data_IF_085588359570
#
_entry.id   IF_085588359570
#
_cell.length_a   1.000
_cell.length_b   1.000
_cell.length_c   1.000
_cell.angle_alpha   90.00
_cell.angle_beta   90.00
_cell.angle_gamma   90.00
#
_symmetry.space_group_name_H-M   'P 1'
#
loop_
_entity.id
_entity.type
_entity.pdbx_description
1 polymer ?
#
# COMPACT_ATOMS: atom_id res chain seq x y z
N UNK A 1 -18.72 -20.49 14.89
CA UNK A 1 -17.48 -20.57 14.09
C UNK A 1 -17.89 -20.43 12.37
N UNK A 2 -18.64 -20.75 11.98
CA UNK A 2 -18.91 -20.38 10.39
C UNK A 2 -18.84 -18.91 10.15
N UNK A 3 -19.65 -17.90 10.93
CA UNK A 3 -19.67 -16.29 11.29
C UNK A 3 -18.52 -16.01 11.17
N UNK A 4 -17.20 -16.31 11.86
CA UNK A 4 -16.38 -15.82 11.50
C UNK A 4 -15.50 -15.78 10.48
N UNK A 5 -15.59 -17.34 10.59
CA UNK A 5 -14.68 -17.48 8.77
C UNK A 5 -15.22 -16.64 7.75
N UNK A 6 -16.52 -16.67 7.58
CA UNK A 6 -17.38 -15.65 6.33
C UNK A 6 -16.63 -14.22 6.39
N UNK A 7 -16.48 -13.88 7.61
CA UNK A 7 -15.92 -12.83 8.16
C UNK A 7 -14.71 -12.09 7.32
N UNK A 8 -13.72 -13.06 7.49
CA UNK A 8 -12.05 -13.15 7.27
C UNK A 8 -12.52 -13.73 5.96
N UNK A 9 -12.89 -14.62 5.06
CA UNK A 9 -12.93 -14.55 4.15
C UNK A 9 -13.40 -13.47 3.30
N UNK A 10 -14.23 -12.82 3.36
CA UNK A 10 -14.74 -11.69 3.24
C UNK A 10 -13.72 -10.44 3.06
N UNK A 11 -12.92 -10.16 4.10
CA UNK A 11 -11.79 -9.72 3.83
C UNK A 11 -10.61 -9.44 3.30
N UNK A 12 -10.08 -11.25 3.42
CA UNK A 12 -9.14 -11.54 2.68
C UNK A 12 -9.72 -11.66 1.22
N UNK A 13 -10.84 -11.70 0.57
CA UNK A 13 -11.30 -11.33 -1.01
C UNK A 13 -11.38 -9.54 -1.07
N UNK A 14 -11.10 -8.73 -0.28
CA UNK A 14 -11.11 -7.70 -0.77
C UNK A 14 -9.82 -6.88 -1.10
N UNK A 15 -8.62 -7.66 -0.20
CA UNK A 15 -7.12 -7.67 -0.57
C UNK A 15 -6.43 -8.26 -1.29
N UNK A 16 -7.39 -9.37 -2.01
CA UNK A 16 -7.51 -10.91 -3.62
C UNK A 16 -7.83 -9.37 -4.59
N UNK A 17 -7.73 -8.68 -4.40
CA UNK A 17 -8.16 -7.03 -5.61
C UNK A 17 -6.91 -6.07 -5.80
N UNK A 18 -7.04 -5.92 -4.48
CA UNK A 18 -5.90 -4.65 -3.82
C UNK A 18 -4.48 -5.04 -5.00
N UNK A 19 -4.01 -6.49 -4.68
CA UNK A 19 -2.38 -6.55 -4.71
C UNK A 19 -2.85 -6.98 -6.05
N UNK A 20 -3.15 -7.74 -6.45
CA UNK A 20 -3.38 -7.83 -8.11
C UNK A 20 -3.24 -6.44 -8.64
N UNK A 21 -3.96 -5.89 -8.60
CA UNK A 21 -3.82 -4.63 -9.36
C UNK A 21 -2.74 -3.73 -8.93
N UNK A 22 -1.98 -3.65 -8.44
CA UNK A 22 -1.01 -2.73 -8.15
C UNK A 22 0.06 -3.62 -8.76
N UNK A 23 0.62 -5.18 -8.50
CA UNK A 23 1.19 -5.67 -9.65
C UNK A 23 1.43 -5.57 -11.36
N UNK A 24 0.02 -5.78 -11.60
CA UNK A 24 -0.10 -5.36 -12.61
C UNK A 24 -0.30 -3.95 -13.27
N UNK A 25 -0.05 -2.93 -12.51
CA UNK A 25 0.12 -1.43 -13.10
C UNK A 25 1.80 -1.57 -12.68
N UNK A 26 2.49 -2.28 -12.11
CA UNK A 26 4.09 -1.96 -12.09
C UNK A 26 4.53 -2.50 -13.19
N UNK A 27 3.55 -3.87 -13.76
CA UNK A 27 4.09 -4.94 -14.89
C UNK A 27 4.02 -4.22 -15.89
N UNK A 28 3.17 -3.32 -16.19
CA UNK A 28 2.62 -2.70 -17.32
C UNK A 28 3.78 -1.51 -17.57
N UNK A 29 4.33 -0.77 -16.56
CA UNK A 29 5.26 0.14 -16.66
C UNK A 29 6.83 -0.75 -16.92
N UNK A 30 7.04 -2.01 -16.37
CA UNK A 30 8.02 -2.82 -16.72
C UNK A 30 7.86 -3.24 -18.21
N UNK A 31 7.03 -3.38 -18.55
CA UNK A 31 6.56 -3.86 -20.47
C UNK A 31 6.71 -2.86 -21.01
N UNK A 32 6.07 -1.69 -20.71
CA UNK A 32 6.55 -0.63 -21.44
C UNK A 32 7.93 -0.24 -21.56
N UNK A 33 8.56 -0.35 -20.52
CA UNK A 33 9.99 0.45 -20.87
C UNK A 33 10.97 -0.83 -21.44
N UNK A 34 10.41 -1.88 -21.19
CA UNK A 34 11.44 -2.65 -21.79
C UNK A 34 10.99 -3.15 -23.24
N UNK A 35 9.56 -2.98 -23.79
CA UNK A 35 9.23 -2.74 -25.62
C UNK A 35 9.91 -1.68 -26.07
N UNK A 36 9.64 -0.36 -25.20
CA UNK A 36 10.45 0.59 -25.92
C UNK A 36 11.69 0.73 -25.90
N UNK A 37 12.54 -0.14 -24.94
CA UNK A 37 13.94 -0.20 -25.35
C UNK A 37 14.50 -1.41 -26.61
N UNK A 38 13.62 -2.69 -26.28
CA UNK A 38 13.90 -3.26 -27.59
C UNK A 38 13.46 -2.75 -29.25
N UNK A 39 12.54 -1.68 -29.25
CA UNK A 39 12.01 -1.02 -30.49
C UNK A 39 13.54 -0.07 -31.01
N UNK A 40 13.55 0.56 -29.89
CA UNK A 40 14.82 1.45 -30.16
C UNK A 40 15.86 0.74 -30.45
N UNK A 41 16.50 -0.30 -29.89
CA UNK A 41 17.46 -1.30 -29.87
C UNK A 41 17.17 -1.82 -31.88
N UNK A 42 16.43 -2.28 -32.27
CA UNK A 42 15.96 -2.86 -33.20
C UNK A 42 15.43 -1.61 -34.72
N UNK A 43 15.22 -0.21 -33.60
CA UNK A 43 15.75 0.84 -34.94
C UNK A 43 15.35 0.71 -36.23
N UNK A 44 17.32 0.55 -36.60
CA UNK A 44 17.94 0.24 -37.59
C UNK A 44 17.22 -1.17 -38.48
N UNK A 45 17.39 -2.04 -38.17
CA UNK A 45 16.52 -3.47 -38.62
C UNK A 45 15.19 -3.08 -39.22
N UNK A 46 14.41 -2.03 -38.18
CA UNK A 46 13.05 -1.76 -38.66
C UNK A 46 12.86 -0.83 -39.79
N UNK A 47 13.67 -0.09 -40.39
CA UNK A 47 14.65 1.12 -40.99
C UNK A 47 14.97 0.24 -41.88
N UNK A 48 16.00 -1.10 -42.50
CA UNK A 48 15.76 -1.96 -43.60
C UNK A 48 15.00 -2.68 -44.05
N UNK A 49 14.46 -3.29 -43.00
CA UNK A 49 12.81 -3.91 -43.45
C UNK A 49 11.78 -3.35 -44.53
N UNK A 50 11.71 -1.60 -43.89
CA UNK A 50 11.02 -0.65 -44.43
C UNK A 50 11.42 -0.26 -45.59
N UNK A 51 12.70 -0.23 -45.94
CA UNK A 51 13.06 0.00 -47.16
C UNK A 51 13.53 -0.95 -48.12
N UNK A 52 13.26 -2.50 -47.86
CA UNK A 52 13.04 -3.20 -48.27
C UNK A 52 11.38 -3.96 -48.91
N UNK A 53 10.63 -2.98 -48.84
CA UNK A 53 9.27 -2.71 -49.24
C UNK A 53 8.51 -3.20 -48.04
N UNK A 54 8.81 -3.83 -47.18
CA UNK A 54 7.53 -4.60 -45.89
C UNK A 54 6.83 -3.47 -45.08
N UNK A 55 5.31 -4.16 -45.83
CA UNK A 55 4.30 -3.27 -45.24
C UNK A 55 4.14 -2.98 -43.88
N UNK A 56 3.82 -1.56 -42.83
CA UNK A 56 3.69 -1.28 -41.78
C UNK A 56 3.02 -2.14 -40.70
N UNK A 57 1.95 -2.75 -41.08
CA UNK A 57 1.27 -3.49 -40.54
C UNK A 57 1.96 -5.05 -40.17
N UNK A 58 2.74 -5.60 -41.40
CA UNK A 58 3.75 -6.93 -41.25
C UNK A 58 4.79 -6.23 -40.02
N UNK A 59 5.40 -5.37 -40.09
CA UNK A 59 6.16 -4.76 -39.27
C UNK A 59 5.50 -4.86 -37.48
N UNK A 60 4.80 -4.12 -37.67
CA UNK A 60 3.78 -3.81 -36.16
C UNK A 60 3.29 -5.69 -36.16
N UNK A 61 2.87 -6.00 -36.58
CA UNK A 61 2.65 -7.44 -36.08
C UNK A 61 3.49 -8.41 -35.67
N UNK A 62 4.77 -8.29 -36.35
CA UNK A 62 6.18 -8.65 -35.67
C UNK A 62 6.41 -8.93 -34.01
N UNK A 63 6.59 -7.38 -34.02
CA UNK A 63 7.04 -6.96 -32.91
C UNK A 63 5.79 -6.97 -31.75
N UNK A 64 4.83 -6.63 -31.86
CA UNK A 64 3.86 -6.94 -30.92
C UNK A 64 3.14 -8.54 -30.64
N UNK A 65 3.91 -9.50 -31.40
CA UNK A 65 4.07 -11.12 -31.22
C UNK A 65 4.70 -11.41 -30.61
N UNK A 66 5.65 -10.74 -30.49
CA UNK A 66 7.01 -10.84 -29.40
C UNK A 66 6.61 -10.56 -28.24
N UNK A 67 6.12 -9.33 -28.05
CA UNK A 67 6.16 -9.03 -26.53
C UNK A 67 4.96 -9.75 -26.27
N UNK A 68 3.56 -10.32 -26.60
CA UNK A 68 2.74 -11.04 -26.19
C UNK A 68 3.34 -12.53 -26.21
N UNK A 69 4.06 -13.24 -26.93
CA UNK A 69 4.77 -14.11 -26.63
C UNK A 69 5.79 -14.00 -25.53
N UNK A 70 6.61 -13.30 -25.31
CA UNK A 70 6.98 -13.56 -24.10
C UNK A 70 6.66 -13.41 -22.90
N UNK A 71 5.21 -11.99 -22.74
CA UNK A 71 4.18 -12.53 -22.03
C UNK A 71 3.63 -13.63 -21.30
N UNK A 72 3.27 -14.04 -22.86
CA UNK A 72 2.19 -15.78 -22.24
C UNK A 72 3.40 -16.65 -21.94
N UNK A 73 4.94 -16.80 -21.97
CA UNK A 73 6.14 -17.53 -21.92
C UNK A 73 5.98 -17.50 -20.22
N UNK A 74 6.19 -15.79 -19.96
CA UNK A 74 6.23 -15.66 -18.01
C UNK A 74 5.01 -16.15 -17.65
N UNK A 75 4.23 -15.55 -18.26
CA UNK A 75 2.64 -15.62 -17.61
C UNK A 75 2.05 -17.08 -17.24
N UNK A 76 2.87 -17.69 -17.89
CA UNK A 76 2.39 -19.29 -18.26
C UNK A 76 3.88 -20.19 -17.18
N UNK A 77 4.83 -19.85 -17.13
CA UNK A 77 5.53 -19.97 -15.99
C UNK A 77 5.29 -19.86 -14.48
N UNK A 78 5.07 -18.23 -14.18
CA UNK A 78 3.92 -17.85 -13.40
C UNK A 78 3.43 -18.46 -12.72
N UNK A 79 2.11 -19.01 -13.46
CA UNK A 79 0.73 -19.73 -13.42
C UNK A 79 1.15 -21.22 -12.61
N UNK A 80 2.30 -21.65 -13.18
CA UNK A 80 2.80 -22.96 -12.86
C UNK A 80 3.47 -23.15 -11.19
N UNK A 81 4.21 -22.11 -11.32
CA UNK A 81 5.19 -21.66 -10.03
C UNK A 81 4.34 -21.31 -8.70
N UNK A 82 3.41 -20.02 -9.45
CA UNK A 82 2.48 -19.20 -7.89
C UNK A 82 1.45 -20.44 -7.03
N UNK A 83 1.04 -21.41 -7.41
CA UNK A 83 0.07 -22.19 -6.90
C UNK A 83 0.78 -23.30 -5.68
N UNK A 84 2.09 -23.22 -5.99
CA UNK A 84 3.05 -24.08 -5.02
C UNK A 84 3.66 -23.15 -4.43
N UNK A 85 4.34 -22.06 -4.60
CA UNK A 85 4.91 -20.98 -3.48
C UNK A 85 4.14 -20.26 -2.41
N UNK A 86 2.73 -19.77 -2.55
CA UNK A 86 1.88 -18.95 -1.71
C UNK A 86 1.22 -19.70 -0.63
N UNK A 87 0.34 -20.92 -1.65
CA UNK A 87 -0.10 -22.16 -0.26
C UNK A 87 0.82 -22.52 0.48
N UNK A 88 2.15 -22.27 -0.07
CA UNK A 88 2.62 -23.67 1.22
C UNK A 88 3.07 -22.38 1.97
N UNK A 89 3.62 -21.63 2.00
CA UNK A 89 3.69 -20.23 3.18
C UNK A 89 2.72 -20.16 3.85
N UNK A 90 1.49 -20.25 3.11
CA UNK A 90 0.47 -19.89 4.24
C UNK A 90 0.14 -21.34 4.95
N UNK A 91 0.37 -22.47 4.27
CA UNK A 91 -0.35 -23.20 4.98
C UNK A 91 0.12 -23.50 6.27
N UNK A 92 1.50 -23.21 7.04
CA UNK A 92 2.01 -23.47 8.43
C UNK A 92 1.22 -22.48 9.41
N UNK A 93 0.41 -21.46 8.94
CA UNK A 93 0.08 -20.86 9.96
C UNK A 93 -1.66 -20.89 9.87
N UNK A 94 -2.04 -21.69 8.64
CA UNK A 94 -3.27 -21.71 8.96
C UNK A 94 -3.78 -23.26 9.19
N UNK A 95 -2.75 -24.04 9.80
CA UNK A 95 -2.78 -25.40 10.35
C UNK A 95 -2.70 -24.80 11.64
N UNK A 96 -1.75 -23.92 12.17
CA UNK A 96 -1.86 -23.47 13.47
C UNK A 96 -3.04 -23.26 14.01
N UNK A 97 -3.73 -21.91 13.02
CA UNK A 97 -4.57 -21.41 13.73
C UNK A 97 -6.11 -21.96 13.26
N UNK A 98 -6.09 -22.61 12.62
CA UNK A 98 -7.58 -23.18 12.59
C UNK A 98 -7.62 -24.86 12.67
N UNK A 99 -6.55 -25.65 12.87
CA UNK A 99 -6.40 -26.70 13.45
C UNK A 99 -6.69 -27.53 12.14
N UNK A 100 -6.68 -26.89 11.30
CA UNK A 100 -7.63 -27.90 9.85
C UNK A 100 -6.62 -29.54 9.62
N UNK A 101 -7.36 -30.91 9.48
CA UNK A 101 -7.11 -31.94 9.21
C UNK A 101 -6.45 -31.86 8.26
N UNK A 102 -7.21 -30.94 7.05
CA UNK A 102 -6.85 -31.37 5.33
C UNK A 102 -5.86 -31.00 4.93
N UNK A 103 -5.36 -31.96 3.81
CA UNK A 103 -3.67 -31.38 3.26
C UNK A 103 -4.02 -30.81 2.31
N UNK A 104 -3.39 -29.17 2.53
CA UNK A 104 -3.37 -27.83 1.31
C UNK A 104 -2.94 -28.45 0.15
N UNK A 105 -3.66 -28.90 -0.53
CA UNK A 105 -3.35 -29.22 -2.13
C UNK A 105 -3.39 -27.98 -3.02
N UNK A 106 -2.28 -27.30 -4.01
CA UNK A 106 -2.59 -26.46 -4.80
C UNK A 106 -3.93 -26.49 -5.66
N UNK A 107 -4.80 -25.87 -5.71
CA UNK A 107 -6.27 -25.84 -6.36
C UNK A 107 -5.94 -24.70 -7.89
N UNK A 108 -5.84 -25.13 -8.57
CA UNK A 108 -5.52 -24.44 -10.42
C UNK A 108 -6.76 -24.17 -10.35
N UNK A 109 -7.14 -23.46 -10.46
CA UNK A 109 -8.68 -22.72 -11.06
C UNK A 109 -7.91 -21.79 -12.79
N UNK A 110 -8.15 -23.05 -13.73
CA UNK A 110 -8.19 -23.02 -14.82
C UNK A 110 -8.44 -21.59 -15.55
N UNK A 111 -9.62 -21.08 -15.01
CA UNK A 111 -10.53 -20.27 -15.77
C UNK A 111 -10.17 -18.58 -15.32
N UNK A 112 -9.28 -18.96 -14.06
CA UNK A 112 -9.27 -17.60 -13.69
C UNK A 112 -7.84 -17.38 -14.09
N UNK A 113 -6.96 -18.65 -14.14
CA UNK A 113 -5.28 -18.34 -14.56
C UNK A 113 -5.07 -18.13 -16.41
N UNK A 114 -6.31 -18.79 -16.76
CA UNK A 114 -6.14 -18.51 -18.27
C UNK A 114 -7.00 -16.71 -18.50
N UNK A 115 -7.39 -16.17 -17.83
CA UNK A 115 -7.90 -14.99 -17.56
C UNK A 115 -6.68 -13.82 -17.04
N UNK A 116 -6.11 -14.45 -16.11
CA UNK A 116 -5.12 -13.64 -15.52
C UNK A 116 -3.98 -13.45 -16.79
N UNK A 117 -3.48 -14.79 -17.15
CA UNK A 117 -1.99 -14.57 -18.01
C UNK A 117 -2.61 -13.99 -19.79
N UNK A 118 -3.87 -14.19 -19.54
CA UNK A 118 -4.63 -13.46 -21.30
C UNK A 118 -4.18 -12.08 -20.84
N UNK A 119 -5.17 -11.68 -19.75
CA UNK A 119 -5.28 -10.24 -19.39
C UNK A 119 -3.57 -9.43 -19.73
N UNK A 120 -2.38 -10.00 -19.51
CA UNK A 120 -1.02 -9.30 -19.11
C UNK A 120 -0.77 -9.52 -20.63
N UNK A 121 -0.76 -10.78 -21.16
CA UNK A 121 -0.53 -11.02 -22.23
C UNK A 121 -0.96 -9.78 -23.59
N UNK A 122 -2.43 -9.76 -23.05
CA UNK A 122 -3.33 -8.76 -24.31
C UNK A 122 -2.69 -7.36 -23.82
N UNK A 123 -2.35 -6.88 -22.88
CA UNK A 123 -2.28 -5.96 -22.51
C UNK A 123 -0.48 -5.26 -22.43
N UNK A 124 0.46 -6.63 -22.44
CA UNK A 124 2.16 -6.44 -23.18
C UNK A 124 1.88 -5.88 -24.98
N UNK A 125 0.64 -6.82 -25.72
CA UNK A 125 0.80 -7.13 -26.88
C UNK A 125 0.21 -5.04 -27.25
N UNK A 126 -0.67 -4.90 -26.90
CA UNK A 126 -1.32 -3.16 -26.92
C UNK A 126 -0.62 -2.37 -26.92
N UNK A 127 0.66 -2.73 -25.81
CA UNK A 127 1.49 -1.61 -25.39
C UNK A 127 2.44 -1.73 -26.47
N UNK A 128 3.01 -2.86 -26.99
CA UNK A 128 4.12 -3.33 -28.14
C UNK A 128 3.39 -2.53 -29.27
N UNK A 129 2.00 -2.67 -29.38
CA UNK A 129 1.69 -1.94 -30.74
C UNK A 129 1.53 -0.29 -30.66
N UNK A 130 1.29 -0.20 -29.64
CA UNK A 130 1.34 1.70 -29.23
C UNK A 130 2.56 1.89 -29.39
N UNK A 131 3.86 1.19 -28.38
CA UNK A 131 5.05 1.81 -28.97
C UNK A 131 5.82 1.97 -30.15
N UNK A 132 5.89 0.71 -30.80
CA UNK A 132 5.91 -0.02 -32.39
C UNK A 132 5.60 1.38 -33.41
N UNK A 133 3.92 1.75 -33.06
CA UNK A 133 3.68 2.71 -34.21
C UNK A 133 3.80 4.02 -34.41
N UNK A 134 4.84 4.21 -33.54
CA UNK A 134 5.67 5.83 -33.36
C UNK A 134 7.04 5.27 -34.22
N UNK A 135 7.49 4.43 -34.01
CA UNK A 135 8.38 3.96 -34.67
C UNK A 135 8.61 3.80 -35.82
N UNK A 136 7.57 2.40 -36.05
CA UNK A 136 7.24 2.48 -37.60
C UNK A 136 6.66 3.69 -38.60
N UNK A 137 6.16 5.16 -38.49
CA UNK A 137 5.83 5.98 -38.99
C UNK A 137 6.87 7.21 -38.83
N UNK A 138 7.96 6.77 -38.68
CA UNK A 138 9.56 7.37 -39.17
C UNK A 138 9.84 7.05 -40.51
N UNK A 139 10.28 7.88 -41.05
CA UNK A 139 10.89 7.72 -42.87
C UNK A 139 11.92 6.63 -42.54
N UNK A 140 12.03 5.23 -43.17
CA UNK A 140 12.89 4.28 -43.30
C UNK A 140 14.92 5.15 -43.32
N UNK A 141 14.63 6.35 -44.09
CA UNK A 141 15.94 6.38 -43.69
C UNK A 141 16.29 7.72 -42.56
N UNK A 142 15.47 8.02 -41.90
CA UNK A 142 15.48 8.69 -40.39
C UNK A 142 15.69 7.75 -39.39
N UNK A 143 15.50 6.12 -39.39
CA UNK A 143 15.50 5.14 -38.88
C UNK A 143 16.73 4.72 -38.61
N UNK A 144 17.17 4.67 -40.12
CA UNK A 144 18.84 4.31 -40.04
C UNK A 144 19.96 5.05 -39.64
N UNK A 145 19.69 6.51 -39.71
CA UNK A 145 20.61 7.55 -38.89
C UNK A 145 20.44 7.37 -37.44
N UNK A 146 21.27 7.83 -36.73
CA UNK A 146 21.55 8.35 -35.12
C UNK A 146 20.54 9.33 -34.67
N UNK A 147 19.65 8.54 -33.71
CA UNK A 147 18.98 9.58 -32.70
C UNK A 147 20.14 11.86 -32.85
N UNK A 148 19.56 12.24 -33.19
CA UNK A 148 20.18 13.25 -32.85
C UNK A 148 19.12 13.88 -31.98
N UNK A 149 19.15 14.70 -30.68
CA UNK A 149 18.28 15.57 -29.82
C UNK A 149 17.78 16.07 -30.47
N UNK A 150 15.89 16.15 -30.29
CA UNK A 150 15.58 17.52 -30.59
C UNK A 150 15.91 18.59 -30.02
N UNK A 151 16.23 19.65 -30.05
CA UNK A 151 16.55 20.86 -29.88
C UNK A 151 15.21 21.20 -29.02
N UNK A 152 14.82 20.65 -27.46
CA UNK A 152 14.07 21.08 -27.28
C UNK A 152 13.79 22.52 -26.39
N UNK A 153 12.95 23.36 -25.87
CA UNK A 153 12.05 24.60 -25.75
C UNK A 153 13.79 25.50 -24.67
N UNK A 154 14.26 24.31 -23.83
CA UNK A 154 14.94 25.16 -22.83
C UNK A 154 16.20 25.09 -23.75
N UNK A 155 16.76 24.66 -24.67
CA UNK A 155 17.75 25.01 -25.07
C UNK A 155 17.72 26.55 -25.27
N UNK A 156 16.31 27.15 -26.03
CA UNK A 156 16.14 28.21 -26.58
C UNK A 156 16.41 29.52 -25.46
N UNK A 157 16.18 28.75 -24.03
CA UNK A 157 15.79 29.58 -22.81
C UNK A 157 17.21 30.17 -22.39
N UNK A 158 18.09 28.92 -22.71
CA UNK A 158 19.66 29.06 -22.05
C UNK A 158 20.31 29.88 -23.10
N UNK A 159 20.23 30.06 -24.77
CA UNK A 159 20.82 30.62 -25.75
C UNK A 159 19.94 31.85 -25.30
N UNK A 160 19.25 32.50 -24.93
CA UNK A 160 18.30 33.56 -24.75
C UNK A 160 19.13 34.57 -23.87
N UNK A 161 19.86 33.98 -22.79
CA UNK A 161 20.69 34.02 -21.74
C UNK A 161 21.82 34.25 -21.55
N UNK A 162 22.64 33.85 -23.23
CA UNK A 162 24.04 33.97 -23.10
C UNK A 162 24.00 35.19 -24.27
N UNK A 163 22.84 35.66 -24.88
CA UNK A 163 22.45 36.52 -25.88
C UNK A 163 22.71 38.41 -25.03
N UNK A 164 22.03 38.26 -23.60
CA UNK A 164 21.91 39.15 -23.25
C UNK A 164 23.64 40.04 -22.61
N UNK A 165 24.03 39.09 -22.08
CA UNK A 165 25.40 39.03 -21.62
C UNK A 165 26.75 39.40 -22.34
N UNK A 166 26.26 39.52 -24.02
CA UNK A 166 27.16 40.22 -25.09
C UNK A 166 26.77 41.21 -24.96
N UNK A 167 25.78 41.65 -25.14
CA UNK A 167 24.95 43.24 -25.90
C UNK A 167 25.79 44.33 -24.52
N UNK A 168 25.82 43.65 -23.49
CA UNK A 168 26.73 44.63 -22.56
C UNK A 168 27.99 45.22 -22.34
N UNK A 169 28.62 43.89 -22.99
CA UNK A 169 30.35 43.99 -22.84
C UNK A 169 30.27 45.02 -24.50
N UNK A 170 30.30 45.38 -25.36
CA UNK A 170 29.69 46.32 -26.70
C UNK A 170 30.03 47.60 -26.90
N UNK A 171 29.91 48.80 -25.26
CA UNK A 171 30.08 49.68 -25.80
C UNK A 171 31.15 50.07 -24.75
N UNK A 172 32.07 50.16 -25.34
CA UNK A 172 33.44 50.86 -24.83
C UNK A 172 34.77 50.64 -25.75
N UNK A 173 34.71 51.14 -26.50
CA UNK A 173 35.62 51.07 -27.59
C UNK A 173 36.11 52.55 -28.23
N UNK A 174 36.58 53.61 -27.02
CA UNK A 174 37.58 54.37 -27.69
C UNK A 174 38.94 54.42 -27.20
N UNK A 175 40.26 54.92 -27.80
CA UNK A 175 41.34 54.82 -27.92
C UNK A 175 42.46 55.19 -26.86
N UNK A 176 43.36 54.43 -26.71
CA UNK A 176 44.90 55.13 -27.23
C UNK A 176 45.75 53.93 -27.16
N UNK A 177 46.43 53.90 -28.21
CA UNK A 177 48.14 53.79 -28.70
C UNK A 177 48.69 53.09 -26.82
N UNK A 178 49.71 52.69 -26.91
CA UNK A 178 50.98 52.46 -27.04
C UNK A 178 51.25 51.64 -25.82
N UNK A 179 51.65 50.37 -25.32
CA UNK A 179 53.35 50.15 -24.67
C UNK A 179 53.33 48.84 -25.03
N UNK A 180 54.47 48.24 -25.46
CA UNK A 180 54.93 46.71 -25.40
C UNK A 180 55.69 46.63 -23.67
N UNK A 181 55.23 45.70 -22.74
CA UNK A 181 56.26 45.19 -21.66
C UNK A 181 55.70 44.05 -21.21
N UNK A 182 56.26 42.76 -21.14
CA UNK A 182 56.82 41.78 -19.91
C UNK A 182 55.55 41.06 -20.19
N UNK A 183 55.39 40.17 -21.04
CA UNK A 183 54.52 38.10 -20.54
C UNK A 183 55.47 37.78 -18.89
N UNK A 184 54.67 38.45 -17.89
CA UNK A 184 55.08 37.20 -16.92
C UNK A 184 53.97 36.36 -16.42
N UNK A 185 54.40 35.03 -16.01
CA UNK A 185 54.07 33.52 -16.28
C UNK A 185 53.25 34.50 -14.80
N UNK A 186 51.85 34.49 -15.26
CA UNK A 186 50.75 33.84 -14.10
C UNK A 186 50.05 32.37 -14.30
N UNK A 187 50.46 31.76 -13.89
CA UNK A 187 49.47 30.48 -13.21
C UNK A 187 48.05 30.98 -13.64
N UNK A 188 47.16 29.87 -13.86
CA UNK A 188 45.32 30.14 -13.42
C UNK A 188 45.72 29.86 -12.26
N UNK A 189 45.77 30.27 -10.94
CA UNK A 189 44.86 30.08 -10.16
C UNK A 189 43.30 29.58 -10.50
N UNK A 190 43.77 27.80 -9.67
CA UNK A 190 42.73 26.77 -9.91
C UNK A 190 41.60 27.38 -8.20
N UNK A 191 40.62 28.18 -8.82
CA UNK A 191 39.45 28.38 -8.27
C UNK A 191 38.96 27.20 -7.76
N UNK A 192 38.77 26.50 -6.84
CA UNK A 192 38.34 25.60 -6.21
C UNK A 192 36.95 25.07 -6.96
N UNK A 193 36.56 24.63 -7.88
CA UNK A 193 35.16 24.58 -8.44
C UNK A 193 34.24 23.68 -8.26
N UNK A 194 33.46 23.52 -7.41
CA UNK A 194 32.36 22.69 -6.57
C UNK A 194 32.17 21.83 -7.78
N UNK A 195 33.09 20.84 -7.96
CA UNK A 195 32.30 19.80 -9.02
C UNK A 195 31.19 18.86 -8.57
N UNK A 196 31.24 19.00 -7.03
CA UNK A 196 29.77 18.43 -7.06
C UNK A 196 28.26 19.25 -7.49
N UNK A 197 28.71 20.57 -7.61
CA UNK A 197 27.21 21.56 -8.14
C UNK A 197 27.35 21.64 -9.31
N UNK A 198 28.47 21.37 -10.41
CA UNK A 198 28.43 21.11 -11.75
C UNK A 198 27.64 19.40 -12.24
N UNK A 199 28.35 18.91 -11.16
CA UNK A 199 27.25 17.12 -11.62
C UNK A 199 26.18 17.13 -11.32
N UNK A 200 25.80 17.95 -10.43
CA UNK A 200 24.38 18.02 -9.84
C UNK A 200 23.30 18.71 -11.34
N UNK A 201 24.51 19.83 -11.79
CA UNK A 201 23.51 20.19 -13.03
C UNK A 201 23.44 19.86 -13.82
N UNK A 202 24.48 18.89 -14.71
CA UNK A 202 24.35 18.10 -15.21
C UNK A 202 23.66 17.15 -15.71
N UNK A 203 23.39 16.41 -14.51
CA UNK A 203 22.75 15.38 -14.45
C UNK A 203 20.94 16.07 -14.12
N UNK A 204 20.94 17.41 -13.52
CA UNK A 204 19.34 17.86 -13.85
C UNK A 204 19.15 17.94 -15.49
N UNK A 205 20.33 18.62 -15.82
CA UNK A 205 19.93 19.18 -17.99
C UNK A 205 20.18 17.77 -18.31
N UNK A 206 20.48 16.66 -18.07
CA UNK A 206 20.12 15.52 -18.82
C UNK A 206 18.57 14.81 -18.63
N UNK A 207 18.19 14.90 -17.38
CA UNK A 207 17.23 15.02 -17.07
C UNK A 207 15.68 15.45 -17.92
N UNK A 208 16.12 17.21 -17.98
CA UNK A 208 15.43 18.06 -19.02
C UNK A 208 15.59 18.04 -20.16
N UNK A 209 16.26 16.97 -20.72
CA UNK A 209 16.66 16.88 -22.22
C UNK A 209 15.61 15.79 -22.56
N UNK A 210 15.57 14.50 -21.97
CA UNK A 210 14.33 13.37 -21.96
C UNK A 210 13.37 13.42 -21.22
N UNK A 211 12.67 14.24 -20.76
CA UNK A 211 11.22 14.29 -19.69
C UNK A 211 10.64 12.92 -19.63
N UNK A 212 10.38 12.25 -20.77
CA UNK A 212 9.12 10.79 -20.43
C UNK A 212 10.03 10.18 -20.10
N UNK A 213 11.18 9.68 -20.19
CA UNK A 213 12.12 8.59 -20.08
C UNK A 213 12.64 9.08 -18.55
N UNK A 214 12.74 9.77 -18.49
CA UNK A 214 13.30 10.06 -16.48
C UNK A 214 11.98 10.31 -15.94
N UNK A 215 10.51 10.31 -16.23
CA UNK A 215 8.87 10.09 -15.98
C UNK A 215 9.31 8.67 -15.63
N UNK A 216 8.99 7.62 -16.86
CA UNK A 216 9.05 6.61 -16.75
C UNK A 216 10.41 5.85 -15.84
N UNK A 217 11.42 6.35 -15.51
CA UNK A 217 12.05 5.95 -14.80
C UNK A 217 11.66 6.10 -13.29
N UNK A 218 10.62 7.70 -13.20
CA UNK A 218 10.72 7.88 -11.49
C UNK A 218 9.49 6.87 -11.24
N UNK A 219 8.27 6.83 -12.24
CA UNK A 219 7.39 5.89 -12.11
C UNK A 219 7.53 4.44 -11.65
N UNK A 220 8.68 3.96 -12.47
CA UNK A 220 8.91 2.64 -12.12
C UNK A 220 9.25 2.20 -10.67
N UNK A 221 10.51 3.10 -10.38
CA UNK A 221 11.03 3.08 -9.01
C UNK A 221 10.06 3.51 -8.11
N UNK A 222 8.87 4.21 -7.88
CA UNK A 222 8.20 4.63 -7.31
C UNK A 222 7.46 3.85 -6.96
N UNK A 223 6.92 2.80 -7.76
CA UNK A 223 5.76 1.94 -8.21
C UNK A 223 6.35 0.49 -7.35
N UNK A 224 7.80 0.22 -7.19
CA UNK A 224 8.33 -0.26 -6.39
C UNK A 224 8.45 -0.07 -4.73
N UNK A 225 9.22 0.93 -4.89
CA UNK A 225 9.47 1.64 -3.35
C UNK A 225 8.06 1.48 -2.64
N UNK A 226 6.56 2.52 -3.64
CA UNK A 226 5.37 1.83 -2.96
C UNK A 226 4.82 0.67 -2.25
N UNK A 227 5.44 -0.50 -3.18
CA UNK A 227 5.17 -2.11 -2.82
C UNK A 227 5.67 -2.12 -1.48
N UNK A 228 7.00 -1.75 -1.42
CA UNK A 228 8.04 -2.21 -0.07
C UNK A 228 7.09 -1.23 1.10
N UNK A 229 6.92 -0.30 1.26
CA UNK A 229 6.35 0.61 2.20
C UNK A 229 4.63 0.17 2.30
N UNK A 230 4.03 -0.44 1.03
CA UNK A 230 2.45 -1.01 1.25
C UNK A 230 2.67 -2.39 2.36
N UNK A 231 3.97 -3.05 2.15
CA UNK A 231 4.14 -4.11 2.64
C UNK A 231 4.43 -4.37 3.90
N UNK A 232 5.32 -3.27 4.55
CA UNK A 232 6.07 -3.14 5.54
C UNK A 232 4.58 -2.16 7.00
N UNK A 233 3.96 -1.01 6.01
CA UNK A 233 3.15 -0.10 6.43
C UNK A 233 2.01 -0.91 7.12
N UNK A 234 1.45 -2.32 6.22
CA UNK A 234 0.43 -2.90 6.63
C UNK A 234 0.53 -3.51 8.30
N UNK A 235 1.74 -4.50 8.33
CA UNK A 235 1.94 -4.36 10.11
C UNK A 235 2.18 -3.63 11.31
N UNK A 236 2.96 -2.10 10.93
CA UNK A 236 3.19 -0.84 11.93
C UNK A 236 1.94 -0.40 12.30
N UNK A 237 0.38 -0.40 10.91
CA UNK A 237 -0.84 -0.39 11.06
C UNK A 237 -1.09 -1.04 12.59
N UNK A 238 -1.21 -1.93 12.03
CA UNK A 238 -2.07 -3.12 12.61
C UNK A 238 -1.46 -3.14 14.15
N UNK A 239 -0.02 -3.34 14.54
CA UNK A 239 0.18 -3.14 15.86
C UNK A 239 0.09 -1.84 15.84
N UNK A 240 0.12 -0.64 15.75
CA UNK A 240 -0.18 0.71 16.40
C UNK A 240 -1.52 0.76 16.54
N UNK A 241 -2.57 0.05 15.78
CA UNK A 241 -3.92 0.32 16.41
C UNK A 241 -4.58 -0.62 17.27
N UNK A 242 -3.33 -2.08 17.27
CA UNK A 242 -3.93 -2.33 18.52
C UNK A 242 -3.32 -2.47 19.84
N UNK A 243 -2.46 -1.55 19.90
CA UNK A 243 -1.86 -0.92 21.11
C UNK A 243 -2.21 0.28 21.43
N UNK A 244 -2.81 0.95 21.06
CA UNK A 244 -4.35 1.95 20.78
C UNK A 244 -4.91 1.78 21.35
N UNK A 245 -5.66 0.68 21.00
CA UNK A 245 -6.93 0.09 21.56
C UNK A 245 -7.03 -0.47 22.98
N UNK A 246 -5.71 -1.59 23.22
CA UNK A 246 -5.83 -2.19 24.33
C UNK A 246 -5.46 -1.36 25.35
N UNK A 247 -4.47 -0.66 25.05
CA UNK A 247 -3.69 0.73 26.63
C UNK A 247 -4.02 1.63 26.41
N UNK A 248 -4.56 2.11 25.49
CA UNK A 248 -4.76 3.56 25.34
C UNK A 248 -6.69 3.92 25.29
N UNK A 249 -7.48 3.44 25.01
CA UNK A 249 -8.22 3.48 24.49
C UNK A 249 -9.56 2.61 25.68
N UNK A 250 -9.11 1.76 25.77
CA UNK A 250 -9.66 0.59 27.04
C UNK A 250 -8.47 0.25 28.24
N UNK A 251 -8.49 0.56 29.63
CA UNK A 251 -7.48 0.04 30.73
C UNK A 251 -7.86 -0.96 31.51
N UNK A 252 -8.90 -1.86 31.24
CA UNK A 252 -9.07 -2.72 31.73
C UNK A 252 -7.88 -4.11 31.74
N UNK A 253 -8.18 -5.35 32.71
CA UNK A 253 -6.98 -6.30 32.65
C UNK A 253 -7.60 -7.12 32.38
N UNK A 254 -9.08 -7.60 32.46
CA UNK A 254 -9.58 -8.72 32.52
C UNK A 254 -11.20 -8.62 31.84
N UNK A 255 -11.56 -9.07 31.07
CA UNK A 255 -13.13 -9.26 30.62
C UNK A 255 -13.83 -10.33 30.54
N UNK A 256 -15.09 -10.04 31.20
CA UNK A 256 -16.12 -11.18 31.05
C UNK A 256 -17.43 -10.89 30.10
N UNK A 257 -17.59 -11.71 28.95
CA UNK A 257 -18.77 -11.31 27.93
C UNK A 257 -20.15 -11.39 28.61
N UNK A 258 -19.95 -11.81 29.83
CA UNK A 258 -21.60 -12.61 30.01
C UNK A 258 -21.40 -12.63 32.06
N UNK A 259 -21.95 -12.14 32.00
CA UNK A 259 -22.08 -12.33 33.99
C UNK A 259 -23.66 -12.59 34.47
N UNK A 260 -23.32 -13.59 35.81
CA UNK A 260 -24.73 -13.25 36.20
C UNK A 260 -25.31 -12.57 36.97
N UNK A 261 -26.71 -12.42 37.42
CA UNK A 261 -27.27 -12.14 38.57
C UNK A 261 -26.34 -11.79 39.79
N UNK A 262 -25.99 -12.67 40.16
CA UNK A 262 -24.97 -12.59 41.78
C UNK A 262 -23.77 -12.25 41.40
N UNK A 263 -23.34 -11.95 40.22
CA UNK A 263 -21.90 -11.44 40.01
C UNK A 263 -21.02 -10.22 40.46
N UNK A 264 -22.48 -8.96 41.00
CA UNK A 264 -21.98 -7.87 41.76
C UNK A 264 -21.29 -7.87 42.81
N UNK A 265 -22.21 -9.09 43.84
CA UNK A 265 -21.90 -9.39 45.48
C UNK A 265 -20.77 -10.07 45.30
N UNK A 266 -20.62 -10.93 44.44
CA UNK A 266 -19.22 -11.69 44.68
C UNK A 266 -17.92 -10.70 44.12
N UNK A 267 -18.01 -10.04 43.40
CA UNK A 267 -16.78 -8.92 42.59
C UNK A 267 -16.38 -7.86 44.17
N UNK A 268 -17.70 -7.75 45.00
CA UNK A 268 -17.40 -6.81 46.34
C UNK A 268 -16.83 -7.86 47.00
N UNK A 269 -16.74 -8.98 47.27
CA UNK A 269 -15.98 -9.74 47.97
C UNK A 269 -14.77 -9.68 47.47
N UNK A 270 -14.31 -10.13 46.51
CA UNK A 270 -12.92 -9.75 45.67
C UNK A 270 -12.36 -9.00 45.68
N UNK A 271 -12.77 -7.93 45.36
CA UNK A 271 -12.89 -5.94 45.63
C UNK A 271 -11.95 -6.11 47.27
N UNK A 272 -12.96 -6.55 48.50
CA UNK A 272 -13.09 -6.52 49.75
C UNK A 272 -11.56 -7.33 50.14
N UNK A 273 -11.75 -8.51 49.26
CA UNK A 273 -10.34 -9.41 49.55
C UNK A 273 -8.85 -8.95 49.14
N UNK A 274 -8.62 -7.59 48.43
CA UNK A 274 -7.84 -7.06 47.81
C UNK A 274 -6.99 -7.37 46.24
N UNK A 275 -8.23 -8.70 45.95
CA UNK A 275 -7.43 -9.23 44.68
C UNK A 275 -7.87 -8.52 43.69
N UNK A 276 -8.63 -8.03 43.74
CA UNK A 276 -8.95 -6.54 42.50
C UNK A 276 -9.65 -5.33 42.67
N UNK A 277 -9.33 -4.46 42.06
CA UNK A 277 -9.06 -3.23 41.97
C UNK A 277 -10.40 -2.19 41.96
N UNK A 278 -10.98 -2.68 40.95
CA UNK A 278 -12.31 -2.16 40.28
C UNK A 278 -12.71 -3.37 39.44
N UNK A 279 -13.99 -3.10 39.58
CA UNK A 279 -15.23 -3.54 38.34
C UNK A 279 -16.15 -2.16 37.57
N UNK A 280 -16.04 -2.88 36.46
CA UNK A 280 -17.52 -1.69 35.67
C UNK A 280 -17.94 -2.85 34.84
N UNK A 281 -19.47 -2.74 34.65
CA UNK A 281 -20.66 -3.64 34.17
C UNK A 281 -21.33 -2.53 33.14
N UNK A 282 -21.22 -3.54 31.83
CA UNK A 282 -22.45 -2.71 30.65
C UNK A 282 -22.88 -3.49 29.85
N UNK A 283 -24.30 -3.69 29.46
CA UNK A 283 -25.00 -4.31 28.34
C UNK A 283 -24.39 -4.00 26.90
N UNK A 284 -24.22 -5.30 26.17
CA UNK A 284 -24.39 -5.23 25.31
C UNK A 284 -25.20 -5.72 24.43
N UNK A 285 -26.15 -5.04 23.30
CA UNK A 285 -27.38 -5.29 22.28
C UNK A 285 -27.06 -5.57 21.17
N UNK A 286 -27.24 -6.56 20.01
CA UNK A 286 -27.26 -6.96 18.67
C UNK A 286 -28.09 -6.33 17.92
N UNK A 287 -28.17 -5.20 17.18
CA UNK A 287 -29.18 -4.29 16.96
C UNK A 287 -28.79 -4.22 15.27
N UNK A 288 -29.86 -4.07 14.94
CA UNK A 288 -30.01 -3.40 12.95
C UNK A 288 -29.62 -1.93 13.38
N UNK A 289 -28.64 -1.43 12.81
CA UNK A 289 -28.29 0.04 12.46
C UNK A 289 -28.60 0.39 11.01
N UNK A 290 -29.25 1.51 10.93
CA UNK A 290 -29.81 2.16 9.68
C UNK A 290 -29.30 3.50 9.33
N UNK A 291 -28.45 4.15 8.56
CA UNK A 291 -28.28 5.16 7.80
C UNK A 291 -29.31 5.23 6.74
N UNK A 292 -28.93 6.48 6.35
CA UNK A 292 -29.43 7.21 4.90
C UNK A 292 -30.25 6.04 4.02
N UNK A 293 -29.36 5.34 3.60
CA UNK A 293 -29.37 4.27 2.72
C UNK A 293 -28.87 2.72 2.68
N UNK A 294 -28.60 1.98 4.33
CA UNK A 294 -28.17 1.30 4.30
C UNK A 294 -28.30 0.61 5.89
N UNK A 295 -28.28 -0.90 5.91
CA UNK A 295 -28.92 -1.00 7.08
C UNK A 295 -27.90 -2.16 7.44
N UNK A 296 -27.25 -2.36 8.64
CA UNK A 296 -26.33 -3.94 9.40
C UNK A 296 -26.50 -3.96 10.61
N UNK A 297 -26.39 -5.57 10.83
CA UNK A 297 -26.36 -5.44 12.03
C UNK A 297 -25.28 -5.29 12.88
N UNK A 298 -24.76 -4.81 13.99
CA UNK A 298 -24.06 -4.19 14.63
C UNK A 298 -23.76 -4.51 16.34
N UNK A 299 -22.80 -4.45 17.16
CA UNK A 299 -22.81 -4.52 18.54
C UNK A 299 -22.98 -2.68 19.49
N UNK A 300 -24.03 -2.75 20.21
CA UNK A 300 -24.12 -1.67 21.03
C UNK A 300 -24.43 -1.94 21.92
N UNK A 301 -23.03 -1.05 22.46
CA UNK A 301 -22.53 -0.87 23.92
C UNK A 301 -22.94 -0.29 24.82
N UNK A 302 -23.93 -0.02 25.93
CA UNK A 302 -24.94 0.58 26.53
C UNK A 302 -23.24 0.56 27.48
N UNK A 303 -23.02 1.75 28.11
CA UNK A 303 -22.20 1.73 29.18
C UNK A 303 -22.95 2.70 30.68
N UNK A 304 -22.52 1.81 31.57
CA UNK A 304 -22.94 2.69 32.60
C UNK A 304 -22.43 4.37 32.86
N UNK A 305 -23.40 4.85 33.71
CA UNK A 305 -22.57 6.33 34.19
C UNK A 305 -21.19 6.15 34.62
N UNK A 306 -20.40 7.15 33.77
CA UNK A 306 -18.83 7.80 34.44
C UNK A 306 -17.96 6.11 34.37
N UNK A 307 -18.03 5.53 33.45
CA UNK A 307 -16.87 4.39 33.24
C UNK A 307 -15.56 4.92 33.19
N UNK A 308 -14.53 4.83 33.77
CA UNK A 308 -13.62 4.55 34.43
C UNK A 308 -12.32 4.10 33.52
N UNK A 309 -12.89 2.69 32.80
CA UNK A 309 -11.94 1.89 32.30
C UNK A 309 -12.33 2.23 31.09
N UNK A 310 -12.70 3.22 30.29
CA UNK A 310 -12.22 3.46 29.06
C UNK A 310 -12.34 5.28 28.54
N UNK A 311 -11.75 5.28 27.73
CA UNK A 311 -11.25 6.89 27.40
C UNK A 311 -12.96 7.20 26.22
N UNK A 312 -13.56 6.27 25.77
CA UNK A 312 -14.78 6.63 25.27
C UNK A 312 -16.18 7.19 26.19
N UNK A 313 -16.20 9.03 26.13
CA UNK A 313 -16.90 9.72 26.43
C UNK A 313 -18.49 9.14 26.19
N UNK A 314 -19.64 8.53 26.96
CA UNK A 314 -20.39 8.35 26.81
C UNK A 314 -21.80 8.73 27.43
N UNK A 315 -20.95 9.85 28.26
CA UNK A 315 -21.78 10.63 29.37
C UNK A 315 -23.23 11.66 28.65
N UNK A 316 -23.95 12.32 29.30
CA UNK A 316 -24.42 13.54 28.62
C UNK A 316 -25.33 13.03 27.37
N UNK A 317 -25.77 12.01 27.43
CA UNK A 317 -25.88 11.02 25.93
C UNK A 317 -25.30 11.64 24.52
N UNK A 318 -24.17 11.14 24.79
CA UNK A 318 -22.91 11.28 24.11
C UNK A 318 -22.72 9.88 23.52
N UNK A 319 -23.06 9.87 22.21
CA UNK A 319 -23.22 8.70 21.43
C UNK A 319 -21.88 8.73 20.25
N UNK A 320 -21.64 7.93 20.59
CA UNK A 320 -19.82 7.60 19.86
C UNK A 320 -19.60 6.45 18.79
N UNK A 321 -19.24 6.39 17.75
CA UNK A 321 -19.58 5.07 16.89
C UNK A 321 -18.06 4.78 16.51
N UNK A 322 -17.93 3.52 16.34
CA UNK A 322 -16.56 2.66 15.77
C UNK A 322 -16.50 3.38 13.84
N UNK A 323 -15.56 4.06 13.54
CA UNK A 323 -15.07 4.45 12.04
C UNK A 323 -15.18 3.43 11.12
N UNK A 324 -15.25 2.03 11.66
CA UNK A 324 -15.49 0.67 10.66
C UNK A 324 -17.26 0.94 10.34
N UNK A 325 -17.75 1.28 11.61
CA UNK A 325 -19.04 0.52 11.28
C UNK A 325 -19.79 2.16 10.77
N UNK A 326 -19.49 3.39 11.00
CA UNK A 326 -20.01 4.58 10.32
C UNK A 326 -19.69 4.58 9.01
N UNK A 327 -18.26 4.22 8.34
CA UNK A 327 -18.01 4.46 7.16
C UNK A 327 -19.02 3.12 6.36
N UNK A 328 -19.16 1.97 6.83
CA UNK A 328 -20.24 0.96 6.72
C UNK A 328 -22.02 1.27 6.18
N UNK A 329 -22.10 2.13 7.15
CA UNK A 329 -23.41 2.82 7.26
C UNK A 329 -23.44 4.32 6.72
N UNK A 330 -22.11 4.80 6.03
CA UNK A 330 -22.17 6.05 5.18
C UNK A 330 -22.55 7.41 6.01
N UNK A 331 -22.46 7.48 7.34
CA UNK A 331 -22.48 8.44 8.36
C UNK A 331 -21.54 9.52 8.64
N UNK A 332 -21.90 10.47 8.98
CA UNK A 332 -20.98 11.46 9.02
C UNK A 332 -20.94 11.76 10.73
N UNK A 333 -20.16 12.27 11.55
CA UNK A 333 -20.74 13.55 12.90
C UNK A 333 -21.90 14.36 12.42
N UNK A 334 -22.48 14.05 13.42
CA UNK A 334 -23.80 14.85 13.40
C UNK A 334 -24.92 14.26 12.58
N UNK A 335 -24.80 13.66 12.01
CA UNK A 335 -26.00 12.66 11.15
C UNK A 335 -26.65 11.75 12.06
N UNK A 336 -28.36 11.77 11.87
CA UNK A 336 -29.15 10.94 13.13
C UNK A 336 -29.01 9.44 11.94
N UNK A 337 -29.13 8.23 12.74
CA UNK A 337 -29.01 6.68 12.48
C UNK A 337 -29.98 6.26 13.17
N UNK A 338 -30.90 4.99 12.99
CA UNK A 338 -31.91 4.02 13.78
C UNK A 338 -31.35 2.87 14.06
N UNK A 339 -31.96 2.75 15.69
CA UNK A 339 -31.17 1.56 15.99
C UNK A 339 -32.71 0.49 16.29
N UNK A 340 -32.50 -1.08 15.58
CA UNK A 340 -33.59 -1.69 15.65
C UNK A 340 -33.57 -3.00 16.47
N UNK A 341 -34.13 -3.40 17.34
CA UNK A 341 -34.54 -4.51 17.88
C UNK A 341 -35.99 -5.13 18.00
N UNK A 342 -36.52 -6.40 16.75
CA UNK A 342 -37.47 -6.42 16.53
C UNK A 342 -38.35 -5.38 16.17
N UNK A 343 -39.64 -5.20 16.91
CA UNK A 343 -40.54 -3.85 16.51
C UNK A 343 -39.98 -2.70 16.82
N UNK A 344 -39.32 -2.45 18.29
CA UNK A 344 -38.66 -1.31 18.59
C UNK A 344 -37.50 -0.85 17.57
N UNK A 345 -38.04 0.88 17.83
CA UNK A 345 -36.92 1.42 16.66
C UNK A 345 -36.56 2.56 17.79
N UNK A 346 -34.91 3.04 17.69
CA UNK A 346 -34.25 4.03 18.37
C UNK A 346 -34.29 4.91 17.57
N UNK A 347 -33.89 6.51 17.62
CA UNK A 347 -33.21 6.77 16.62
C UNK A 347 -32.23 8.05 17.80
N UNK A 348 -31.03 8.20 17.34
CA UNK A 348 -30.03 8.30 18.01
C UNK A 348 -29.26 9.75 16.72
N UNK A 349 -28.33 10.41 17.31
CA UNK A 349 -27.19 11.55 16.73
C UNK A 349 -26.23 11.21 17.07
N UNK A 350 -25.07 11.01 16.04
CA UNK A 350 -24.08 10.20 16.10
C UNK A 350 -22.91 11.73 16.23
N UNK A 351 -22.35 11.52 17.62
CA UNK A 351 -21.39 12.82 18.22
C UNK A 351 -20.21 12.59 17.53
N UNK A 352 -18.98 11.38 17.84
CA UNK A 352 -18.30 10.90 17.62
C UNK A 352 -18.22 10.07 16.70
N UNK A 353 -17.00 9.81 16.34
CA UNK A 353 -15.98 8.89 15.83
C UNK A 353 -15.01 8.21 15.85
N UNK A 354 -14.95 7.34 16.75
CA UNK A 354 -13.72 6.56 17.03
C UNK A 354 -13.04 5.76 16.38
N UNK A 355 -11.52 5.56 16.28
CA UNK A 355 -11.11 4.33 15.60
C UNK A 355 -10.80 3.51 16.04
N UNK A 356 -11.39 2.12 16.16
CA UNK A 356 -11.02 1.41 17.49
C UNK A 356 -10.71 -0.14 15.85
N UNK A 357 -10.29 -0.64 16.05
CA UNK A 357 -9.55 -2.22 15.53
C UNK A 357 -10.64 -2.91 15.94
N UNK A 358 -10.43 -3.83 17.19
CA UNK A 358 -11.73 -5.05 17.43
C UNK A 358 -12.72 -4.59 17.40
N UNK A 359 -12.57 -3.78 18.56
CA UNK A 359 -14.23 -3.42 19.38
C UNK A 359 -15.06 -2.40 18.48
N UNK A 360 -15.81 -2.99 17.78
CA UNK A 360 -16.59 -2.82 16.26
C UNK A 360 -18.39 -2.47 16.84
N UNK A 361 -18.55 -1.18 17.24
CA UNK A 361 -19.84 -1.12 17.32
C UNK A 361 -20.31 0.36 17.49
N UNK A 362 -21.40 0.48 18.44
CA UNK A 362 -21.69 1.83 18.74
C UNK A 362 -21.56 1.63 19.89
N UNK A 363 -21.13 2.93 20.92
CA UNK A 363 -20.92 2.90 22.18
C UNK A 363 -21.78 4.18 23.05
N UNK A 364 -23.00 4.32 23.77
CA UNK A 364 -23.80 4.86 24.02
C UNK A 364 -24.05 4.67 25.69
N UNK A 365 -24.42 5.59 26.22
CA UNK A 365 -25.51 5.17 27.71
C UNK A 365 -26.64 5.85 27.56
N UNK A 366 -28.24 5.14 27.78
CA UNK A 366 -29.27 4.97 27.43
C UNK A 366 -30.27 4.55 28.39
N UNK A 367 -30.95 5.12 29.05
CA UNK A 367 -32.24 3.98 29.88
C UNK A 367 -33.37 3.65 28.96
N UNK A 368 -33.31 4.01 27.28
CA UNK A 368 -34.35 4.03 26.82
C UNK A 368 -34.63 2.35 26.32
N UNK A 369 -33.27 1.24 26.51
CA UNK A 369 -33.29 -0.19 26.31
C UNK A 369 -34.64 -0.42 27.50
N UNK A 370 -35.50 -1.09 27.29
CA UNK A 370 -36.41 -1.59 28.29
C UNK A 370 -36.07 -2.74 28.42
N UNK A 371 -36.93 -3.36 29.25
CA UNK A 371 -36.35 -5.25 29.26
C UNK A 371 -36.92 -6.16 28.83
N UNK A 372 -37.05 -5.73 27.05
CA UNK A 372 -37.86 -6.13 26.32
C UNK A 372 -37.45 -6.60 25.58
N UNK A 373 -35.91 -5.59 25.30
CA UNK A 373 -34.59 -6.11 24.25
C UNK A 373 -33.50 -7.19 25.39
N UNK A 374 -33.26 -7.92 24.82
CA UNK A 374 -32.67 -9.07 24.96
C UNK A 374 -30.93 -8.20 24.86
N UNK A 375 -30.27 -8.42 26.12
CA UNK A 375 -29.10 -7.23 26.22
C UNK A 375 -28.29 -8.72 27.23
N UNK A 376 -26.64 -8.81 26.56
CA UNK A 376 -26.12 -9.56 27.31
C UNK A 376 -25.38 -8.62 28.39
N UNK A 377 -25.51 -9.46 29.65
CA UNK A 377 -24.20 -8.85 30.52
C UNK A 377 -23.09 -8.67 30.77
N UNK A 378 -22.18 -7.32 30.82
CA UNK A 378 -20.69 -8.18 30.50
C UNK A 378 -19.64 -6.83 31.30
N UNK A 379 -18.55 -7.50 32.13
CA UNK A 379 -17.92 -6.82 32.34
C UNK A 379 -16.60 -6.44 32.13
N UNK A 380 -15.86 -5.66 32.65
CA UNK A 380 -14.66 -5.14 32.95
C UNK A 380 -14.24 -5.27 34.13
N UNK A 381 -13.04 -5.72 34.48
CA UNK A 381 -12.04 -5.45 35.89
C UNK A 381 -10.82 -5.49 35.70
N UNK A 382 -10.14 -4.54 36.87
CA UNK A 382 -9.17 -4.13 37.19
C UNK A 382 -8.37 -4.91 38.28
N UNK A 383 -7.22 -5.61 37.61
CA UNK A 383 -6.94 -5.99 38.33
C UNK A 383 -4.90 -6.11 38.92
N UNK A 384 -4.31 -5.90 39.99
CA UNK A 384 -3.07 -5.69 39.64
C UNK A 384 -2.17 -6.95 38.86
N UNK A 385 -2.49 -8.17 39.43
CA UNK A 385 -1.91 -9.46 38.82
C UNK A 385 -2.98 -10.50 38.42
N UNK A 386 -3.40 -10.61 37.09
CA UNK A 386 -3.72 -11.61 36.69
C UNK A 386 -3.08 -12.87 36.80
N UNK A 387 -4.61 -13.65 37.35
CA UNK A 387 -4.16 -15.37 37.57
C UNK A 387 -4.33 -16.31 37.17
N UNK A 388 -4.19 -17.18 36.93
CA UNK A 388 -5.12 -18.31 36.54
C UNK A 388 -6.41 -18.94 37.73
N UNK A 389 -6.23 -18.51 38.80
CA UNK A 389 -6.85 -18.69 39.75
C UNK A 389 -7.68 -17.93 39.84
N UNK A 390 -7.33 -16.63 39.65
CA UNK A 390 -8.22 -15.07 39.61
C UNK A 390 -9.32 -15.22 38.72
N UNK A 391 -8.64 -15.77 37.32
CA UNK A 391 -9.79 -16.12 36.71
C UNK A 391 -10.79 -17.20 36.63
N UNK A 392 -10.16 -18.01 36.98
CA UNK A 392 -11.28 -19.20 37.68
C UNK A 392 -12.62 -18.90 38.55
N UNK A 393 -11.88 -18.06 39.55
CA UNK A 393 -12.97 -17.26 40.63
C UNK A 393 -14.15 -16.68 39.54
N UNK A 394 -13.56 -15.52 38.85
CA UNK A 394 -14.25 -14.59 37.83
C UNK A 394 -14.94 -15.40 37.15
N UNK A 395 -14.69 -16.21 36.61
CA UNK A 395 -15.43 -17.33 35.68
C UNK A 395 -16.57 -17.92 36.83
N UNK A 396 -16.08 -18.60 37.96
CA UNK A 396 -17.17 -19.08 38.72
C UNK A 396 -18.20 -17.54 39.17
N UNK A 397 -17.98 -16.78 39.08
CA UNK A 397 -18.71 -15.69 39.68
C UNK A 397 -19.42 -15.79 38.27
N UNK A 398 -19.36 -15.13 37.23
CA UNK A 398 -20.07 -15.06 36.14
C UNK A 398 -20.79 -15.84 35.48
N UNK A 399 -20.76 -17.55 36.06
CA UNK A 399 -21.33 -18.50 35.90
C UNK A 399 -21.18 -19.11 34.19
N UNK A 400 -19.97 -18.32 33.88
CA UNK A 400 -18.91 -19.23 32.27
C UNK A 400 -18.20 -18.85 32.22
N UNK A 401 -17.46 -20.20 31.75
CA UNK A 401 -15.79 -19.61 32.09
C UNK A 401 -15.37 -19.46 30.49
N UNK A 402 -15.83 -18.26 30.82
CA UNK A 402 -15.31 -17.29 29.70
C UNK A 402 -14.13 -15.62 30.02
N UNK A 403 -13.97 -15.78 31.07
CA UNK A 403 -13.01 -14.58 31.30
C UNK A 403 -11.76 -14.21 31.31
N UNK A 404 -11.10 -13.68 30.31
CA UNK A 404 -10.02 -13.31 29.62
C UNK A 404 -9.23 -12.38 30.13
N UNK A 405 -8.10 -12.53 30.18
CA UNK A 405 -7.14 -11.55 30.73
C UNK A 405 -6.86 -10.34 29.25
N UNK A 406 -6.75 -9.36 29.27
CA UNK A 406 -6.21 -8.57 28.37
C UNK A 406 -5.07 -9.37 27.61
N UNK A 407 -3.80 -9.83 28.00
CA UNK A 407 -2.42 -10.46 27.42
C UNK A 407 -3.16 -11.19 26.62
N UNK A 408 -3.94 -12.12 27.46
CA UNK A 408 -4.74 -13.72 26.24
C UNK A 408 -5.53 -13.39 25.44
N UNK A 409 -5.69 -12.01 25.44
CA UNK A 409 -6.81 -11.42 24.48
C UNK A 409 -5.61 -10.74 22.93
N UNK A 410 -4.83 -10.10 23.48
CA UNK A 410 -3.49 -9.44 22.70
C UNK A 410 -2.96 -10.81 22.15
N UNK A 411 -2.31 -11.95 23.18
CA UNK A 411 -2.04 -13.18 22.32
C UNK A 411 -2.88 -13.86 20.86
N UNK A 412 -3.65 -14.00 21.55
CA UNK A 412 -4.80 -14.31 20.51
C UNK A 412 -4.95 -13.52 19.05
N UNK A 413 -4.72 -12.13 19.04
CA UNK A 413 -5.03 -11.15 18.41
C UNK A 413 -3.77 -10.82 17.40
N UNK A 414 -2.99 -10.91 18.11
CA UNK A 414 -1.50 -11.05 17.98
C UNK A 414 -1.26 -12.43 17.06
N UNK A 415 -1.44 -13.51 17.33
CA UNK A 415 -1.43 -14.92 16.86
C UNK A 415 -1.84 -14.58 15.59
N UNK A 416 -3.62 -14.57 14.86
CA UNK A 416 -4.49 -13.90 14.16
C UNK A 416 -3.78 -13.13 13.22
N UNK A 417 -2.82 -12.03 13.84
CA UNK A 417 -2.58 -11.28 12.72
C UNK A 417 -1.13 -11.69 12.21
N UNK A 418 -0.32 -12.33 12.86
CA UNK A 418 0.93 -12.86 12.78
C UNK A 418 0.54 -13.85 11.46
N UNK A 419 -0.51 -13.99 10.72
CA UNK A 419 -0.76 -14.42 9.38
C UNK A 419 -0.68 -13.41 8.32
N UNK A 420 -1.03 -12.31 8.94
CA UNK A 420 -0.91 -11.03 7.90
C UNK A 420 0.52 -10.77 7.58
N UNK A 421 1.49 -11.36 8.89
CA UNK A 421 3.01 -11.00 8.58
C UNK A 421 3.67 -12.17 7.68
N UNK A 422 3.25 -13.31 7.47
CA UNK A 422 3.25 -13.76 6.51
C UNK A 422 2.87 -13.51 4.71
N UNK A 423 2.23 -12.76 5.00
CA UNK A 423 1.97 -12.09 3.44
C UNK A 423 2.99 -10.56 3.55
N UNK A 424 3.34 -10.23 4.71
CA UNK A 424 4.00 -8.91 4.85
C UNK A 424 5.46 -9.31 3.99
N UNK A 425 5.76 -10.48 4.85
CA UNK A 425 7.05 -10.99 4.14
C UNK A 425 7.27 -11.82 2.53
N UNK A 426 6.21 -12.18 2.24
CA UNK A 426 6.13 -12.93 1.04
C UNK A 426 6.23 -10.97 -0.17
N UNK A 427 5.37 -10.40 0.35
CA UNK A 427 4.78 -9.14 -0.51
C UNK A 427 6.39 -8.45 -0.85
N UNK A 428 7.07 -8.25 0.81
CA UNK A 428 8.71 -7.93 0.91
C UNK A 428 9.02 -8.20 -0.52
N UNK A 429 9.41 -9.52 -0.10
CA UNK A 429 10.29 -10.28 -0.81
C UNK A 429 9.99 -10.33 -2.99
N UNK A 430 8.75 -10.11 -3.36
CA UNK A 430 8.20 -9.66 -4.52
C UNK A 430 8.45 -8.42 -4.81
N UNK A 431 8.37 -7.05 -4.27
CA UNK A 431 8.55 -6.23 -4.54
C UNK A 431 10.44 -5.77 -4.26
N UNK A 432 11.00 -6.27 -3.65
CA UNK A 432 12.24 -6.61 -4.13
C UNK A 432 12.69 -7.05 -5.10
N UNK A 433 12.83 -8.47 -5.09
CA UNK A 433 12.73 -8.76 -6.81
C UNK A 433 12.63 -8.22 -7.74
N UNK A 434 11.40 -7.50 -7.82
CA UNK A 434 10.89 -6.82 -9.19
C UNK A 434 11.45 -5.49 -8.88
N UNK A 435 12.07 -4.50 -7.96
CA UNK A 435 12.67 -3.36 -7.55
C UNK A 435 14.07 -3.60 -8.62
N UNK A 436 14.85 -4.67 -8.04
CA UNK A 436 15.72 -5.46 -8.76
C UNK A 436 15.93 -5.48 -10.63
N UNK A 437 14.81 -6.09 -10.86
CA UNK A 437 14.54 -6.36 -12.30
C UNK A 437 13.98 -5.15 -12.86
N UNK A 438 13.86 -4.17 -12.34
CA UNK A 438 13.29 -2.43 -12.89
C UNK A 438 14.91 -1.63 -13.21
N UNK A 439 15.63 -2.00 -11.71
CA UNK A 439 16.48 -0.96 -11.86
C UNK A 439 17.54 -1.61 -12.96
N UNK A 440 17.73 -3.17 -13.14
CA UNK A 440 18.50 -3.58 -13.93
C UNK A 440 18.18 -3.14 -15.12
N UNK A 441 16.72 -3.48 -15.51
CA UNK A 441 16.36 -2.80 -16.81
C UNK A 441 16.66 -1.43 -17.53
N UNK A 442 16.32 -0.83 -16.51
CA UNK A 442 16.61 1.08 -16.05
C UNK A 442 18.45 1.25 -17.01
N UNK A 443 18.97 0.46 -16.06
CA UNK A 443 20.27 0.80 -15.71
C UNK A 443 21.33 0.56 -17.23
N UNK A 444 20.48 -0.85 -17.52
CA UNK A 444 21.29 -1.02 -19.21
C UNK A 444 20.30 0.00 -20.41
N UNK A 445 19.56 0.54 -19.98
CA UNK A 445 18.53 1.26 -20.79
C UNK A 445 20.27 2.90 -20.59
N UNK A 446 20.36 2.84 -19.73
CA UNK A 446 21.45 4.21 -19.56
C UNK A 446 22.70 4.21 -20.35
N UNK A 447 23.19 3.07 -19.57
CA UNK A 447 24.33 2.48 -20.29
C UNK A 447 24.27 2.27 -21.91
N UNK A 448 23.28 1.89 -22.73
CA UNK A 448 23.96 1.75 -24.26
C UNK A 448 23.39 2.90 -24.39
N UNK A 449 22.73 3.84 -23.98
CA UNK A 449 22.32 5.50 -24.63
C UNK A 449 23.87 6.30 -24.29
N UNK A 450 24.41 5.55 -23.31
CA UNK A 450 25.96 6.21 -23.26
C UNK A 450 27.34 5.85 -23.77
N UNK A 451 26.76 4.82 -24.68
CA UNK A 451 27.79 3.71 -24.75
C UNK A 451 28.55 4.61 -25.69
N UNK A 452 28.18 5.30 -26.66
CA UNK A 452 28.78 6.34 -27.89
C UNK A 452 29.68 7.56 -27.31
N UNK A 453 29.22 7.78 -26.09
CA UNK A 453 29.51 9.19 -25.45
C UNK A 453 30.96 8.91 -24.37
N UNK A 454 30.32 7.63 -24.03
CA UNK A 454 31.50 7.03 -23.59
C UNK A 454 32.91 6.40 -23.83
N UNK A 455 32.18 5.61 -25.16
CA UNK A 455 33.59 5.08 -26.39
C UNK A 455 34.73 6.89 -26.79
N UNK A 456 33.19 7.97 -27.39
CA UNK A 456 34.26 8.91 -27.36
C UNK A 456 35.26 9.59 -26.63
N UNK A 457 34.88 9.57 -25.41
CA UNK A 457 35.59 9.50 -23.90
C UNK A 457 36.68 9.06 -23.86
N UNK A 458 36.62 7.58 -24.44
CA UNK A 458 37.80 6.85 -23.84
C UNK A 458 39.06 7.30 -25.49
N UNK A 459 38.04 7.28 -26.18
CA UNK A 459 39.27 8.04 -27.47
C UNK A 459 39.62 8.82 -27.10
N UNK A 460 39.52 10.43 -26.27
CA UNK A 460 40.35 11.28 -25.73
C UNK A 460 40.83 11.09 -24.77
N UNK A 461 41.70 9.30 -24.13
CA UNK A 461 42.22 9.88 -23.19
C UNK A 461 41.57 9.76 -21.52
N UNK A 462 40.17 10.03 -21.93
CA UNK A 462 39.66 9.80 -20.20
C UNK A 462 39.34 8.11 -20.00
N UNK A 463 40.12 7.86 -19.00
CA UNK A 463 39.71 6.83 -18.47
C UNK A 463 38.55 6.45 -17.47
#
# INVERSE_FOLDING_TARGET
>A
APVLLDGEISQSRKMLYVFPVIFLLVSVFVILTTVNRLILEERTEIGTLKGLGFGKGEILRHYASFGGLLCLIGGAVGALIGPFIVPNVMKVKYQLVYNLPIPFMPVFDIPMTILAVGSVALLATIISILVCKNVVRENPAACMRPMVPKDNIFLHLSKKRDTRTKTECGKNNNLSSGKKENRENSSPKKKGRNDGILSLKMAARNIAIKPIRAAMTVIGITGCVALLMCALGIGDTIDHSLQTEFYGQFTYDIATPYISEDFSEKMDELKEAGEIETYETYKVYYMNASGANKGKDIKVYNFSENMTMTTIDTNNGNVVMSKSVADSLDLKEGDSFTLKSGTNTFEFTLNEIVNTAITKGVFLHTDQFGDDIYGTSSAWIKADNVTEALLDKIDDASGTAQASGVQELWDNVEEKASSIDAMKYTLMVFAVLLSVVVLYNLSLLNINERTRDIATLKVLGFA
#
